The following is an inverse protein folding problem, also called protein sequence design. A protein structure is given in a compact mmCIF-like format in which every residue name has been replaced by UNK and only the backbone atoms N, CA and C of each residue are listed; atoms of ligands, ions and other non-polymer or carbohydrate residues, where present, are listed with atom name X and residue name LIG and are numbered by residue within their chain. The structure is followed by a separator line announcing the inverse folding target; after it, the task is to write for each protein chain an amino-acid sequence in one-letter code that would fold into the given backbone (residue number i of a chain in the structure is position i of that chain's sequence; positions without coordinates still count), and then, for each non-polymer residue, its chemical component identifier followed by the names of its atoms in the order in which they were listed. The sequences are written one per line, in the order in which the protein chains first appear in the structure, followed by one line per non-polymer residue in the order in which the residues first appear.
data_IF_791458714173
#
_entry.id   IF_791458714173
#
_cell.length_a   1.000
_cell.length_b   1.000
_cell.length_c   1.000
_cell.angle_alpha   90.00
_cell.angle_beta   90.00
_cell.angle_gamma   90.00
#
_symmetry.space_group_name_H-M   'P 1'
#
loop_
_entity.id
_entity.type
_entity.pdbx_description
1 polymer ?
#
# COMPACT_ATOMS: atom_id res chain seq x y z
N UNK A 1 -9.58 -18.29 8.97
CA UNK A 1 -8.72 -17.18 7.77
C UNK A 1 -7.60 -16.82 8.25
N UNK A 2 -6.49 -17.07 7.30
CA UNK A 2 -5.09 -16.58 7.37
C UNK A 2 -5.16 -15.21 7.77
N UNK A 3 -4.11 -14.30 8.55
CA UNK A 3 -4.14 -13.24 8.58
C UNK A 3 -3.27 -12.43 6.84
N UNK A 4 -4.57 -11.59 6.99
CA UNK A 4 -3.61 -10.83 5.82
C UNK A 4 -2.79 -10.32 5.35
N UNK A 5 -1.83 -10.63 4.14
CA UNK A 5 -0.73 -9.95 4.08
C UNK A 5 -0.80 -8.81 2.84
N UNK A 6 -0.26 -8.01 3.24
CA UNK A 6 0.10 -6.43 2.07
C UNK A 6 1.43 -6.59 1.45
N UNK A 7 1.43 -6.05 0.05
CA UNK A 7 2.28 -5.53 -0.17
C UNK A 7 2.83 -4.46 -0.81
N UNK A 8 3.89 -3.65 -0.66
CA UNK A 8 4.22 -2.35 -0.70
C UNK A 8 4.98 -1.77 -2.79
N UNK A 9 4.55 -1.48 -3.13
CA UNK A 9 5.80 -0.88 -4.13
C UNK A 9 5.98 -0.01 -4.34
N UNK A 10 7.11 0.63 -3.94
CA UNK A 10 7.97 1.74 -4.13
C UNK A 10 7.99 1.95 -2.80
N UNK A 11 9.81 2.43 -2.32
CA UNK A 11 10.28 2.32 -0.83
C UNK A 11 10.55 3.84 -0.36
N UNK A 12 9.76 4.68 -1.17
CA UNK A 12 9.85 5.97 -0.83
C UNK A 12 9.09 6.87 0.47
N UNK A 13 9.19 7.54 0.59
CA UNK A 13 7.83 8.00 1.97
C UNK A 13 6.74 7.64 2.79
N UNK A 14 6.27 7.32 1.36
CA UNK A 14 4.72 7.26 1.53
C UNK A 14 5.07 5.74 1.68
N UNK A 15 5.64 4.98 0.77
CA UNK A 15 5.78 3.35 1.44
C UNK A 15 6.21 3.62 2.33
N UNK A 16 7.22 3.67 3.28
CA UNK A 16 7.92 4.09 4.23
C UNK A 16 6.79 4.28 5.31
N UNK A 17 5.81 4.92 5.00
CA UNK A 17 4.50 5.06 6.03
C UNK A 17 3.25 4.22 6.02
N UNK A 18 3.21 3.59 4.78
CA UNK A 18 2.17 2.41 4.68
C UNK A 18 3.06 1.09 5.94
N UNK A 19 4.18 0.70 4.97
CA UNK A 19 4.65 -0.21 5.73
C UNK A 19 4.94 -0.06 7.45
N UNK A 20 4.71 1.11 7.65
CA UNK A 20 4.62 1.58 9.19
C UNK A 20 3.46 1.07 9.62
N UNK A 21 2.54 1.47 9.17
CA UNK A 21 0.78 1.47 9.42
C UNK A 21 0.42 -0.56 9.39
N UNK A 22 0.89 -1.21 8.47
CA UNK A 22 0.56 -2.08 8.50
C UNK A 22 1.56 -2.81 9.45
N UNK A 23 2.90 -2.88 10.02
CA UNK A 23 3.24 -3.78 10.56
C UNK A 23 3.15 -3.35 11.55
N UNK A 24 2.60 -2.17 12.20
CA UNK A 24 2.22 -1.71 13.62
C UNK A 24 0.84 -2.89 13.78
N UNK A 25 0.63 -2.84 13.11
CA UNK A 25 -1.20 -3.11 13.18
C UNK A 25 -0.65 -4.92 13.54
N UNK A 26 0.12 -5.54 12.90
CA UNK A 26 0.68 -6.43 13.10
C UNK A 26 0.41 -7.98 12.41
N UNK A 27 0.64 -6.95 10.69
CA UNK A 27 0.79 -7.99 9.82
C UNK A 27 2.06 -7.73 9.27
N UNK A 28 2.20 -9.10 8.56
CA UNK A 28 3.24 -9.04 7.47
C UNK A 28 3.43 -8.09 6.32
N UNK A 29 4.47 -7.60 5.76
CA UNK A 29 4.84 -6.79 4.66
C UNK A 29 5.78 -6.99 3.47
N UNK A 30 5.43 -6.68 2.72
CA UNK A 30 6.38 -7.10 1.66
C UNK A 30 6.47 -5.99 1.05
N UNK A 31 8.09 -5.42 1.04
CA UNK A 31 8.31 -4.02 0.12
C UNK A 31 9.37 -4.08 -0.90
N UNK A 32 8.73 -3.78 -1.76
CA UNK A 32 8.72 -3.79 -3.64
C UNK A 32 10.43 -2.27 -4.08
N UNK A 33 11.06 -2.57 -4.25
CA UNK A 33 11.91 -1.10 -5.20
C UNK A 33 12.87 -1.68 -6.53
N UNK A 34 12.99 -0.62 -6.96
CA UNK A 34 13.95 -1.12 -8.30
C UNK A 34 15.06 -1.31 -8.06
N UNK A 35 15.50 -0.06 -6.60
CA UNK A 35 17.03 0.07 -6.85
C UNK A 35 16.99 0.16 -5.05
N UNK A 36 18.37 -1.18 -5.22
CA UNK A 36 18.73 -1.76 -3.96
C UNK A 36 19.03 -0.95 -2.89
N UNK A 37 19.72 0.61 -3.29
CA UNK A 37 20.03 1.52 -2.56
C UNK A 37 18.63 2.01 -2.21
N UNK A 38 17.47 2.19 -2.87
CA UNK A 38 16.33 2.87 -2.29
C UNK A 38 15.83 1.77 -1.33
N UNK A 39 15.73 0.75 -1.12
CA UNK A 39 15.49 -0.57 -0.05
C UNK A 39 16.65 -0.64 1.16
N UNK A 40 17.96 -0.35 1.17
CA UNK A 40 18.71 -0.11 2.56
C UNK A 40 18.02 0.98 3.02
N UNK A 41 17.95 2.42 2.42
CA UNK A 41 17.73 3.47 2.70
C UNK A 41 16.25 3.73 3.56
N UNK A 42 15.15 2.60 2.76
CA UNK A 42 13.91 2.40 3.29
C UNK A 42 13.97 1.65 5.16
N UNK A 43 14.97 0.61 5.04
CA UNK A 43 14.87 0.24 6.29
C UNK A 43 15.99 1.08 7.43
N UNK A 44 16.70 1.96 7.05
CA UNK A 44 17.24 2.78 8.10
C UNK A 44 15.92 4.06 8.44
N UNK A 45 15.02 4.08 7.49
CA UNK A 45 13.91 5.60 7.80
C UNK A 45 13.01 4.74 8.20
N UNK A 46 13.10 3.43 8.39
CA UNK A 46 11.87 2.83 9.03
C UNK A 46 12.12 2.59 10.65
N UNK A 47 13.44 2.29 10.27
CA UNK A 47 13.90 2.15 12.07
C UNK A 47 14.07 3.48 12.87
N UNK A 48 13.94 4.43 12.11
CA UNK A 48 14.76 5.84 12.76
C UNK A 48 13.06 6.37 13.41
N UNK A 49 11.95 6.41 12.30
CA UNK A 49 10.82 6.65 12.42
C UNK A 49 10.04 5.87 13.49
N UNK A 50 10.52 4.56 13.88
CA UNK A 50 9.76 4.00 14.73
C UNK A 50 10.09 4.30 16.12
N UNK A 51 11.74 4.22 16.42
CA UNK A 51 12.51 4.44 16.86
C UNK A 51 11.88 6.24 18.04
N UNK A 52 11.09 7.37 17.10
CA UNK A 52 10.86 7.96 17.26
C UNK A 52 9.37 8.42 17.84
N UNK A 53 8.52 7.04 17.39
CA UNK A 53 7.15 6.77 17.71
C UNK A 53 7.39 6.39 19.30
N UNK A 54 8.14 5.59 19.30
CA UNK A 54 8.13 4.46 20.87
C UNK A 54 8.79 5.77 21.80
N UNK A 55 9.87 6.62 21.55
CA UNK A 55 10.05 7.61 22.22
C UNK A 55 8.96 8.75 22.59
N UNK A 56 7.75 9.11 21.61
CA UNK A 56 6.51 9.66 22.12
C UNK A 56 5.68 8.63 22.62
N UNK A 57 5.86 7.27 22.62
CA UNK A 57 5.00 6.29 23.29
C UNK A 57 3.51 6.51 22.25
N UNK A 58 3.67 6.31 20.78
CA UNK A 58 3.05 6.01 19.79
C UNK A 58 3.05 4.75 19.23
N UNK A 59 3.85 3.28 20.18
CA UNK A 59 3.85 2.27 19.80
C UNK A 59 3.04 1.25 20.72
N UNK A 60 2.10 0.40 20.56
CA UNK A 60 1.86 -0.90 21.22
C UNK A 60 2.93 -1.89 21.33
N UNK A 61 3.76 -2.26 20.40
CA UNK A 61 4.89 -3.01 20.17
C UNK A 61 6.25 -2.29 20.00
N UNK A 62 6.97 -3.02 20.34
CA UNK A 62 8.51 -2.54 20.10
C UNK A 62 9.02 -2.56 18.81
N UNK A 63 10.07 -1.21 18.69
CA UNK A 63 9.89 -0.99 17.18
C UNK A 63 11.26 -2.34 16.23
N UNK A 64 11.41 -3.13 17.44
CA UNK A 64 12.23 -4.56 16.27
C UNK A 64 11.78 -5.14 16.52
N UNK A 65 9.97 -5.90 16.82
CA UNK A 65 9.00 -6.44 16.97
C UNK A 65 8.37 -5.67 15.38
N UNK A 66 8.03 -4.87 15.15
CA UNK A 66 7.24 -3.84 13.91
C UNK A 66 8.00 -4.08 12.81
N UNK A 67 9.57 -3.53 12.97
CA UNK A 67 10.45 -3.80 12.05
C UNK A 67 10.51 -5.43 11.78
N UNK A 68 10.83 -6.19 12.33
CA UNK A 68 10.75 -8.07 11.91
C UNK A 68 9.24 -8.37 11.33
N UNK A 69 8.40 -7.81 10.87
CA UNK A 69 7.15 -7.84 10.14
C UNK A 69 7.50 -7.30 8.76
N UNK A 70 8.45 -6.66 8.99
CA UNK A 70 8.27 -5.80 6.99
C UNK A 70 10.30 -6.41 6.68
N UNK A 71 9.72 -7.18 5.20
CA UNK A 71 10.39 -7.73 4.42
C UNK A 71 10.59 -6.73 3.10
N UNK A 72 12.13 -6.74 2.56
CA UNK A 72 12.36 -6.06 1.50
C UNK A 72 12.71 -6.92 -0.09
N UNK A 73 12.61 -6.74 -0.95
CA UNK A 73 13.01 -7.66 -2.19
C UNK A 73 13.46 -7.01 -3.42
N UNK A 74 13.64 -7.13 -4.28
CA UNK A 74 14.01 -6.50 -6.07
C UNK A 74 13.24 -7.11 -6.86
N UNK A 75 12.97 -8.06 -6.06
CA UNK A 75 11.20 -9.25 -7.03
C UNK A 75 10.38 -8.69 -6.78
N UNK A 76 9.50 -8.31 -8.11
CA UNK A 76 8.21 -7.84 -7.70
C UNK A 76 7.15 -8.67 -7.69
N UNK A 77 7.40 -9.85 -8.28
CA UNK A 77 6.39 -11.18 -8.49
C UNK A 77 6.87 -11.90 -6.86
N UNK A 78 7.63 -11.65 -5.96
CA UNK A 78 8.35 -12.24 -4.84
C UNK A 78 6.92 -11.24 -3.94
N UNK A 79 7.17 -9.68 -4.03
CA UNK A 79 6.68 -9.16 -3.58
C UNK A 79 5.20 -9.10 -3.36
N UNK A 80 4.60 -9.51 -4.26
CA UNK A 80 3.46 -10.24 -4.54
C UNK A 80 2.68 -10.94 -4.57
N UNK A 81 3.91 -12.07 -4.35
CA UNK A 81 2.81 -13.45 -3.77
C UNK A 81 2.03 -13.58 -3.04
N UNK A 82 1.32 -14.03 -3.20
CA UNK A 82 0.14 -14.25 -1.77
C UNK A 82 -0.33 -13.08 -1.22
N UNK A 83 -0.34 -11.64 -1.73
CA UNK A 83 -1.41 -10.91 -1.34
C UNK A 83 -2.19 -10.57 -0.92
N UNK A 84 -3.19 -10.01 -0.16
CA UNK A 84 -4.22 -9.75 -0.13
C UNK A 84 -4.41 -8.43 -0.63
N UNK A 85 -3.67 -7.45 -0.45
CA UNK A 85 -3.48 -6.05 -0.53
C UNK A 85 -2.24 -5.67 -1.03
N UNK A 86 -2.07 -4.78 -2.24
CA UNK A 86 -1.08 -4.09 -2.95
C UNK A 86 -1.14 -2.41 -2.92
N UNK A 87 -0.52 -2.24 -2.01
CA UNK A 87 0.27 -0.48 -2.05
C UNK A 87 0.90 -0.13 -2.93
N UNK A 88 0.58 0.64 -3.94
CA UNK A 88 1.34 1.00 -5.11
C UNK A 88 2.02 2.62 -4.21
N UNK A 89 2.96 3.18 -4.27
CA UNK A 89 3.82 4.41 -3.86
C UNK A 89 4.92 4.75 -4.69
N UNK A 90 4.89 4.53 -5.72
CA UNK A 90 5.96 4.83 -7.12
C UNK A 90 5.73 6.46 -7.38
N UNK A 91 6.34 6.85 -8.45
CA UNK A 91 6.48 8.34 -8.67
C UNK A 91 4.92 8.28 -9.54
N UNK A 92 4.93 10.05 -9.28
CA UNK A 92 3.53 10.27 -9.92
C UNK A 92 3.97 10.34 -11.46
N UNK A 93 3.62 9.09 -12.68
CA UNK A 93 3.90 8.60 -13.99
C UNK A 93 2.89 7.88 -14.71
N UNK A 94 2.18 8.90 -14.94
CA UNK A 94 1.03 7.95 -15.88
C UNK A 94 1.48 6.47 -16.45
N UNK A 95 2.44 6.88 -17.78
CA UNK A 95 2.97 5.74 -18.36
C UNK A 95 3.54 4.35 -17.13
N UNK A 96 4.75 4.85 -15.87
CA UNK A 96 4.87 3.77 -15.34
C UNK A 96 3.63 3.08 -14.52
N UNK A 97 2.98 3.85 -14.01
CA UNK A 97 1.53 3.36 -13.49
C UNK A 97 0.42 2.43 -14.49
N UNK A 98 0.73 2.78 -15.49
CA UNK A 98 -0.26 1.81 -16.33
C UNK A 98 0.86 0.00 -16.47
N UNK A 99 2.29 0.21 -16.90
CA UNK A 99 3.21 -0.67 -16.96
C UNK A 99 2.84 -1.51 -15.82
N UNK A 100 3.14 -0.72 -14.40
CA UNK A 100 2.93 -1.81 -13.53
C UNK A 100 1.83 -2.61 -12.65
N UNK A 101 0.47 -1.53 -13.36
CA UNK A 101 -0.85 -2.12 -12.67
C UNK A 101 -1.09 -3.37 -13.53
N UNK A 102 -0.42 -3.06 -14.89
CA UNK A 102 -0.49 -4.21 -15.58
C UNK A 102 0.23 -5.35 -15.36
N UNK A 103 1.40 -5.09 -14.67
CA UNK A 103 2.43 -6.40 -14.41
C UNK A 103 1.88 -7.13 -13.08
N UNK A 104 1.36 -5.98 -12.38
CA UNK A 104 0.32 -6.11 -11.00
C UNK A 104 -0.72 -7.33 -11.46
N UNK A 105 -1.37 -7.09 -11.97
CA UNK A 105 -2.64 -7.72 -12.37
C UNK A 105 -2.51 -9.02 -13.11
N UNK A 106 -1.23 -8.89 -13.67
CA UNK A 106 -0.62 -10.69 -13.80
C UNK A 106 -0.24 -11.43 -13.57
N UNK A 107 0.50 -10.78 -12.37
CA UNK A 107 1.21 -11.45 -11.13
C UNK A 107 0.29 -11.60 -9.50
N UNK A 108 -0.68 -11.14 -9.27
CA UNK A 108 -1.79 -11.30 -8.74
C UNK A 108 -2.63 -11.82 -8.63
N UNK A 109 -3.69 -12.66 -7.94
CA UNK A 109 -5.07 -13.03 -8.09
C UNK A 109 -6.31 -12.53 -8.32
N UNK A 110 -7.07 -12.27 -8.29
CA UNK A 110 -8.38 -11.87 -8.88
C UNK A 110 -8.78 -11.17 -8.01
N UNK A 111 -8.59 -11.10 -6.49
CA UNK A 111 -9.59 -11.26 -5.40
C UNK A 111 -8.96 -10.25 -4.71
N UNK A 112 -7.18 -10.01 -5.31
CA UNK A 112 -6.32 -9.35 -4.27
C UNK A 112 -6.91 -7.48 -4.49
N UNK A 113 -6.66 -6.72 -3.78
CA UNK A 113 -6.68 -5.28 -4.18
C UNK A 113 -5.68 -4.57 -4.54
N UNK A 114 -5.76 -3.93 -5.36
CA UNK A 114 -4.50 -3.26 -6.29
C UNK A 114 -5.23 -1.59 -5.94
N UNK A 115 -4.02 -1.09 -5.04
CA UNK A 115 -4.57 0.24 -4.52
C UNK A 115 -2.98 1.23 -4.78
N UNK A 116 -3.42 2.42 -5.32
CA UNK A 116 -2.27 3.62 -5.81
C UNK A 116 -2.40 4.20 -4.60
N UNK A 117 -1.12 5.00 -4.17
CA UNK A 117 -1.32 6.62 -3.35
C UNK A 117 -1.24 7.35 -3.84
N UNK A 118 -1.84 7.56 -5.31
CA UNK A 118 -1.67 8.39 -6.64
C UNK A 118 -2.55 9.94 -5.48
N UNK A 119 -1.83 11.11 -5.80
CA UNK A 119 -2.55 12.30 -5.74
C UNK A 119 -3.36 13.10 -6.42
N UNK A 120 -2.85 12.64 -7.76
CA UNK A 120 -3.64 13.55 -8.74
C UNK A 120 -3.96 12.60 -10.07
N UNK A 121 -3.41 11.10 -10.57
CA UNK A 121 -3.57 10.14 -11.38
C UNK A 121 -4.65 9.78 -11.04
N UNK A 122 -5.89 9.55 -12.03
CA UNK A 122 -7.17 8.93 -11.23
C UNK A 122 -6.73 7.22 -11.79
N UNK A 123 -7.17 6.67 -10.88
CA UNK A 123 -7.59 5.05 -11.50
C UNK A 123 -7.64 4.76 -12.65
N UNK A 124 -9.01 5.41 -13.06
CA UNK A 124 -9.57 5.47 -14.79
C UNK A 124 -8.43 6.25 -15.57
N UNK A 125 -7.09 6.62 -15.67
CA UNK A 125 -6.19 6.90 -16.65
C UNK A 125 -5.20 5.65 -16.52
N UNK A 126 -4.80 5.03 -15.49
CA UNK A 126 -4.08 4.14 -15.46
C UNK A 126 -4.29 2.51 -15.14
N UNK A 127 -5.89 2.43 -14.82
CA UNK A 127 -6.12 1.05 -15.17
C UNK A 127 -7.26 0.71 -15.47
N UNK A 128 -7.54 1.46 -17.05
CA UNK A 128 -8.82 1.61 -17.61
C UNK A 128 -8.85 -0.08 -18.72
N UNK A 129 -7.47 0.35 -19.04
CA UNK A 129 -7.20 -1.19 -20.17
C UNK A 129 -6.84 -2.35 -19.50
N UNK A 130 -6.59 -2.77 -17.69
CA UNK A 130 -6.04 -3.75 -17.69
C UNK A 130 -6.93 -4.99 -17.38
N UNK A 131 -6.77 -5.82 -17.49
CA UNK A 131 -7.60 -6.85 -17.14
C UNK A 131 -8.23 -7.37 -15.67
N UNK A 132 -9.05 -7.24 -15.28
CA UNK A 132 -9.53 -7.36 -13.71
C UNK A 132 -9.41 -5.97 -13.23
N UNK A 133 -9.48 -5.18 -13.79
CA UNK A 133 -9.47 -3.46 -13.01
C UNK A 133 -10.72 -3.32 -12.02
N UNK A 134 -11.73 -3.73 -11.65
CA UNK A 134 -12.65 -4.39 -11.25
C UNK A 134 -12.11 -3.68 -9.62
N UNK A 135 -11.06 -3.88 -9.23
CA UNK A 135 -10.28 -4.31 -8.34
C UNK A 135 -9.73 -3.32 -8.25
N UNK A 136 -8.71 -2.23 -8.88
CA UNK A 136 -7.86 -1.40 -8.72
C UNK A 136 -9.47 -0.05 -8.37
N UNK A 137 -8.15 0.86 -7.55
CA UNK A 137 -9.09 2.24 -6.72
C UNK A 137 -7.21 2.60 -6.68
N UNK A 138 -8.09 4.52 -6.24
CA UNK A 138 -6.88 5.29 -5.78
C UNK A 138 -7.01 5.01 -3.64
N UNK A 139 -5.93 4.66 -3.11
CA UNK A 139 -6.28 4.69 -1.92
C UNK A 139 -5.18 5.72 -1.54
N UNK A 140 -5.73 7.23 -1.08
CA UNK A 140 -4.62 8.50 -0.91
C UNK A 140 -4.53 8.65 0.83
N UNK A 141 -3.29 7.87 1.15
CA UNK A 141 -3.44 8.81 2.74
C UNK A 141 -3.15 10.43 3.49
N UNK A 142 -3.41 10.19 4.36
CA UNK A 142 -3.47 11.42 5.03
C UNK A 142 -1.24 11.41 5.63
N UNK A 143 -0.66 12.32 5.50
CA UNK A 143 0.82 12.08 5.10
C UNK A 143 1.16 12.68 6.72
N UNK A 144 1.91 12.16 7.20
CA UNK A 144 2.64 10.79 7.40
C UNK A 144 1.12 9.65 7.46
N UNK A 145 1.02 8.40 7.12
CA UNK A 145 0.21 7.94 7.64
C UNK A 145 0.08 7.22 8.96
N UNK A 146 1.43 7.17 9.50
CA UNK A 146 1.32 6.54 10.47
C UNK A 146 0.72 7.16 11.90
N UNK A 147 0.66 8.58 11.58
CA UNK A 147 0.46 9.58 12.23
C UNK A 147 -1.16 9.88 12.08
N UNK A 148 -1.06 10.68 10.92
CA UNK A 148 -2.83 10.55 10.23
C UNK A 148 -3.46 9.62 9.61
N UNK A 149 -4.45 8.72 10.26
CA UNK A 149 -4.81 7.39 10.36
C UNK A 149 -6.42 7.66 9.51
N UNK A 150 -6.23 8.05 8.28
CA UNK A 150 -7.20 8.69 7.35
C UNK A 150 -6.43 8.76 5.84
N UNK A 151 -7.63 7.65 5.02
CA UNK A 151 -7.52 7.38 4.06
C UNK A 151 -8.78 7.92 3.08
N UNK A 152 -8.60 8.53 1.71
CA UNK A 152 -9.23 8.61 0.95
C UNK A 152 -9.78 7.42 -0.04
N UNK A 153 -10.73 6.99 -0.22
CA UNK A 153 -10.90 5.76 -0.89
C UNK A 153 -11.74 6.09 -2.32
N UNK A 154 -10.88 5.92 -3.50
CA UNK A 154 -11.53 6.95 -4.62
C UNK A 154 -11.70 5.77 -5.89
N UNK A 155 -12.86 5.09 -6.01
CA UNK A 155 -12.95 4.00 -6.69
C UNK A 155 -12.98 4.78 -8.59
N UNK A 156 -12.93 4.64 -9.51
CA UNK A 156 -13.18 4.39 -10.77
C UNK A 156 -14.59 3.79 -10.96
N UNK A 157 -15.16 4.22 -12.33
CA UNK A 157 -16.54 4.14 -12.57
C UNK A 157 -16.64 2.09 -12.74
N UNK A 158 -14.99 1.59 -13.05
CA UNK A 158 -15.25 -0.01 -13.00
C UNK A 158 -14.76 -0.63 -11.84
N UNK A 159 -14.42 0.41 -11.12
CA UNK A 159 -14.04 -0.58 -9.75
C UNK A 159 -15.27 -1.15 -8.67
N UNK A 160 -15.27 -2.25 -8.64
CA UNK A 160 -16.42 -3.28 -8.37
C UNK A 160 -16.88 -2.68 -6.62
N UNK A 161 -17.93 -2.14 -6.05
CA UNK A 161 -18.59 -2.00 -4.94
C UNK A 161 -17.50 -2.76 -4.01
N UNK A 162 -17.57 -4.22 -4.34
CA UNK A 162 -16.96 -5.56 -3.26
C UNK A 162 -15.29 -5.30 -3.23
N UNK A 163 -14.78 -4.73 -3.86
CA UNK A 163 -13.29 -4.33 -4.07
C UNK A 163 -13.37 -3.47 -3.02
N UNK A 164 -14.39 -2.29 -3.02
CA UNK A 164 -14.33 -0.99 -2.56
C UNK A 164 -14.79 -1.20 -0.57
N UNK A 165 -15.45 -2.53 -0.65
CA UNK A 165 -15.70 -2.56 0.60
C UNK A 165 -15.13 -3.85 1.30
N UNK A 166 -14.17 -4.38 0.37
CA UNK A 166 -12.64 -5.35 0.57
C UNK A 166 -11.56 -4.46 1.77
N UNK A 167 -11.51 -3.37 0.39
CA UNK A 167 -10.74 -2.21 0.65
C UNK A 167 -10.60 -1.82 2.21
N UNK A 168 -11.83 -0.95 2.29
CA UNK A 168 -12.50 -0.66 3.40
C UNK A 168 -12.30 -1.84 5.04
N UNK A 169 -12.49 -2.43 4.46
CA UNK A 169 -12.23 -4.01 5.68
C UNK A 169 -10.94 -3.74 6.29
N UNK A 170 -10.28 -3.74 5.35
CA UNK A 170 -8.49 -3.96 4.98
C UNK A 170 -7.70 -2.93 6.22
N UNK A 171 -8.46 -2.17 5.74
CA UNK A 171 -7.62 -0.56 5.90
C UNK A 171 -7.73 -0.26 7.44
N UNK A 172 -9.90 -0.76 7.93
CA UNK A 172 -10.06 -0.31 9.30
C UNK A 172 -9.19 -1.34 9.95
N UNK A 173 -8.80 -2.67 9.57
CA UNK A 173 -8.28 -3.82 10.45
C UNK A 173 -6.84 -3.34 10.77
N UNK A 174 -6.31 -2.26 9.91
CA UNK A 174 -5.00 -1.62 10.19
C UNK A 174 -4.80 -0.07 10.92
N UNK A 175 -6.14 0.66 11.11
CA UNK A 175 -6.41 1.44 11.90
C UNK A 175 -6.72 2.49 11.53
N UNK A 176 -6.46 2.70 9.90
CA UNK A 176 -6.91 3.66 8.85
C UNK A 176 -8.58 3.77 8.59
N UNK A 177 -9.04 5.03 9.12
CA UNK A 177 -10.48 5.16 8.57
C UNK A 177 -10.78 5.65 7.32
N UNK A 178 -11.15 4.58 6.70
CA UNK A 178 -11.15 4.79 4.92
C UNK A 178 -12.43 6.01 4.77
N UNK A 179 -11.97 7.70 4.13
CA UNK A 179 -13.25 8.10 3.73
C UNK A 179 -13.75 7.78 2.00
N UNK A 180 -14.59 7.33 1.79
CA UNK A 180 -15.11 7.05 0.50
C UNK A 180 -15.30 8.28 -0.18
N UNK A 181 -14.60 8.49 -1.01
CA UNK A 181 -14.87 9.68 -2.26
C UNK A 181 -16.06 9.13 -3.58
N UNK A 182 -16.83 9.82 -3.84
CA UNK A 182 -17.86 9.17 -4.90
C UNK A 182 -17.20 9.18 -6.10
N UNK A 183 -16.69 10.47 -6.65
CA UNK A 183 -16.04 10.45 -7.53
C UNK A 183 -14.77 10.63 -8.16
N UNK A 184 -13.77 10.36 -9.19
CA UNK A 184 -12.77 10.36 -9.15
C UNK A 184 -12.54 12.19 -9.69
N UNK A 185 -11.21 13.13 -8.96
CA UNK A 185 -11.48 14.25 -9.08
C UNK A 185 -11.09 14.32 -10.64
#
# INVERSE_FOLDING_TARGET
MSDPKFSIIGSGSIGIGWAIVFARAGYKVKVFDVEESALRNFEIQVKNRLELLDENKLLDDSPKKIAARIETTLDLAEAVAGADYVQECGPENLELKRELFTKLAGLTNSDVILASSSSALRTSEFASGIASNARCLVVHPGNPPYLISVAEVVPADFTSNESVEVCKKLLIKVGIIPIQVNNEP
#
